data_IF_264182943022
#
_entry.id   IF_264182943022
#
_cell.length_a   1.000
_cell.length_b   1.000
_cell.length_c   1.000
_cell.angle_alpha   90.00
_cell.angle_beta   90.00
_cell.angle_gamma   90.00
#
_symmetry.space_group_name_H-M   'P 1'
#
loop_
_entity.id
_entity.type
_entity.pdbx_description
1 polymer ?
#
# COMPACT_ATOMS: atom_id res chain seq x y z
N UNK A 1 1.54 -0.03 0.18
CA UNK A 1 1.04 1.00 1.04
C UNK A 1 0.18 0.92 1.56
N UNK A 2 -0.65 0.86 2.41
CA UNK A 2 -2.18 0.89 3.21
C UNK A 2 -3.07 1.89 2.97
N UNK A 3 -4.08 1.20 2.26
CA UNK A 3 -5.62 2.13 2.64
C UNK A 3 -6.29 2.36 3.87
N UNK A 4 -5.64 1.76 4.82
CA UNK A 4 -6.26 2.38 6.13
C UNK A 4 -6.98 3.32 6.55
N UNK A 5 -6.91 4.65 6.08
CA UNK A 5 -7.28 6.11 6.00
C UNK A 5 -7.82 6.68 4.76
N UNK A 6 -8.18 5.86 3.91
CA UNK A 6 -8.77 5.97 2.65
C UNK A 6 -8.17 6.28 1.17
N UNK A 7 -7.82 6.68 0.70
CA UNK A 7 -7.18 6.53 -0.71
C UNK A 7 -6.35 7.43 -0.91
N UNK A 8 -4.95 6.50 -0.64
CA UNK A 8 -3.32 7.26 -0.40
C UNK A 8 -2.93 7.07 -1.87
N UNK A 9 -3.60 6.44 -2.79
CA UNK A 9 -2.72 6.72 -4.26
C UNK A 9 -3.15 7.78 -4.83
N UNK A 10 -3.97 8.61 -4.54
CA UNK A 10 -4.52 10.10 -5.06
C UNK A 10 -3.17 11.14 -4.24
N UNK A 11 -3.06 11.03 -3.26
CA UNK A 11 -2.32 11.44 -2.36
C UNK A 11 -0.65 11.47 -3.35
N UNK A 12 -0.34 10.19 -3.57
CA UNK A 12 1.14 9.71 -4.08
C UNK A 12 1.33 10.50 -5.36
N UNK A 13 0.09 9.99 -6.16
CA UNK A 13 0.11 10.51 -7.29
C UNK A 13 0.22 12.28 -7.42
N UNK A 14 -0.20 13.13 -6.75
CA UNK A 14 -0.44 14.23 -6.61
C UNK A 14 1.31 14.97 -6.01
N UNK A 15 1.41 14.65 -5.09
CA UNK A 15 2.84 14.90 -4.47
C UNK A 15 4.22 14.95 -5.87
N UNK A 16 3.86 13.17 -5.72
CA UNK A 16 4.55 13.33 -6.62
C UNK A 16 4.63 13.60 -8.56
N UNK A 17 3.58 14.78 -8.30
CA UNK A 17 3.70 15.46 -9.67
C UNK A 17 3.82 14.39 -10.98
N UNK A 18 2.90 13.34 -11.05
CA UNK A 18 2.74 11.85 -11.53
C UNK A 18 2.18 12.61 -13.31
N UNK A 19 2.59 12.50 -14.30
CA UNK A 19 1.61 12.25 -15.89
C UNK A 19 0.13 12.02 -15.44
N UNK A 20 -1.14 12.49 -15.91
CA UNK A 20 -2.27 11.73 -15.69
C UNK A 20 -2.23 10.44 -16.84
N UNK A 21 -1.25 11.00 -17.79
CA UNK A 21 -0.86 9.47 -18.58
C UNK A 21 -0.63 8.20 -17.96
N UNK A 22 0.15 8.44 -16.79
CA UNK A 22 0.68 7.47 -15.84
C UNK A 22 -0.14 7.04 -14.80
N UNK A 23 -1.69 7.53 -15.15
CA UNK A 23 -2.21 6.86 -13.88
C UNK A 23 -3.55 5.95 -15.14
N UNK A 24 -3.46 6.31 -16.63
CA UNK A 24 -4.08 5.18 -17.33
C UNK A 24 -4.12 3.33 -17.01
N UNK A 25 -5.18 2.83 -16.54
CA UNK A 25 -4.16 1.45 -16.90
C UNK A 25 -3.94 0.85 -17.42
N UNK A 26 -2.50 -0.27 -17.48
CA UNK A 26 -1.78 -0.48 -18.45
C UNK A 26 -0.63 -1.57 -17.62
N UNK A 27 0.76 -1.81 -18.59
CA UNK A 27 1.39 -2.84 -17.86
C UNK A 27 1.63 -2.59 -16.23
N UNK A 28 1.71 -0.92 -16.00
CA UNK A 28 2.74 -1.43 -15.30
C UNK A 28 1.65 0.16 -13.63
N UNK A 29 0.24 -0.30 -14.74
CA UNK A 29 -0.57 0.54 -13.19
C UNK A 29 -2.18 -0.32 -13.26
N UNK A 30 -2.32 -0.80 -12.53
CA UNK A 30 -3.55 -1.39 -11.91
C UNK A 30 -4.54 -0.41 -11.56
N UNK A 31 -5.36 -0.59 -12.62
CA UNK A 31 -7.19 0.40 -12.17
C UNK A 31 -7.98 -0.16 -12.89
N UNK A 32 -8.90 -0.68 -12.03
CA UNK A 32 -10.01 -1.70 -12.33
C UNK A 32 -11.24 -0.86 -11.37
N UNK A 33 -12.56 -1.96 -12.44
CA UNK A 33 -13.99 -1.30 -11.92
C UNK A 33 -13.94 -2.02 -10.56
N UNK A 34 -14.77 -1.21 -9.70
CA UNK A 34 -15.28 -2.70 -8.70
C UNK A 34 -16.35 -1.84 -7.83
N UNK A 35 -17.49 -2.11 -7.63
CA UNK A 35 -18.68 -1.32 -6.56
C UNK A 35 -19.24 0.07 -7.59
N UNK A 36 -19.15 0.05 -8.70
CA UNK A 36 -19.22 1.24 -9.00
C UNK A 36 -18.14 2.54 -9.12
N UNK A 37 -17.60 2.15 -8.76
CA UNK A 37 -15.92 3.02 -8.71
C UNK A 37 -14.86 2.51 -9.30
N UNK A 38 -13.74 3.15 -10.26
CA UNK A 38 -12.60 2.97 -10.32
C UNK A 38 -11.31 2.46 -9.34
N UNK A 39 -11.17 1.79 -8.75
CA UNK A 39 -10.22 1.12 -7.68
C UNK A 39 -8.76 1.42 -8.10
N UNK A 40 -7.86 1.69 -7.43
CA UNK A 40 -6.51 1.43 -8.04
C UNK A 40 -5.67 0.74 -6.79
N UNK A 41 -5.07 -0.27 -7.64
CA UNK A 41 -3.90 -1.12 -6.70
C UNK A 41 -2.71 -1.00 -6.76
N UNK A 42 -1.92 -0.67 -7.97
CA UNK A 42 -0.65 -0.17 -8.36
C UNK A 42 -0.24 0.99 -9.32
N UNK A 43 0.49 1.73 -8.93
CA UNK A 43 0.89 2.77 -9.80
C UNK A 43 2.58 2.87 -10.13
N UNK A 44 2.96 1.90 -11.21
CA UNK A 44 4.51 2.73 -10.92
C UNK A 44 4.68 1.15 -10.64
N UNK A 45 5.87 1.32 -9.26
CA UNK A 45 6.04 0.67 -8.62
C UNK A 45 5.67 0.55 -6.92
N UNK A 46 4.50 1.31 -6.71
CA UNK A 46 3.85 1.53 -5.52
C UNK A 46 2.82 0.82 -5.72
N UNK A 47 2.44 -0.13 -4.75
CA UNK A 47 1.17 -1.41 -4.40
C UNK A 47 0.30 -0.44 -3.28
N UNK A 48 -0.44 -0.73 -3.73
CA UNK A 48 -1.89 -0.01 -2.59
C UNK A 48 -2.81 -1.12 -1.61
N UNK A 49 -2.60 -1.97 -0.85
CA UNK A 49 -3.33 -2.66 -0.05
C UNK A 49 -4.21 -2.17 1.02
N UNK A 50 -5.25 -3.25 1.13
CA UNK A 50 -6.57 -2.90 2.56
C UNK A 50 -5.72 -3.48 3.61
N UNK A 51 -5.85 -2.55 4.55
CA UNK A 51 -5.25 -2.97 5.51
C UNK A 51 -5.72 -4.24 6.14
N UNK A 52 -6.43 -4.08 6.63
CA UNK A 52 -7.29 -5.77 7.12
C UNK A 52 -6.71 -7.35 6.40
N UNK A 53 -6.21 -6.53 5.47
CA UNK A 53 -5.55 -7.95 4.44
C UNK A 53 -3.81 -8.05 4.66
N UNK A 54 -3.24 -7.19 5.41
CA UNK A 54 -2.20 -7.30 5.70
C UNK A 54 -1.80 -8.64 6.80
N UNK A 55 -1.35 -9.58 6.66
CA UNK A 55 -1.11 -10.26 7.90
C UNK A 55 -0.21 -9.94 8.89
N UNK A 56 -0.44 -9.83 10.20
CA UNK A 56 0.87 -10.43 11.45
C UNK A 56 1.11 -10.98 11.91
N UNK A 57 1.59 -12.46 10.51
CA UNK A 57 2.50 -13.82 10.77
C UNK A 57 3.15 -13.55 9.67
N UNK A 58 4.11 -14.31 9.26
CA UNK A 58 5.12 -14.43 8.26
C UNK A 58 4.40 -14.17 6.75
N UNK A 59 4.90 -12.97 6.32
CA UNK A 59 4.06 -12.62 4.89
C UNK A 59 5.10 -12.60 3.96
N UNK A 60 4.61 -13.64 3.11
CA UNK A 60 5.38 -13.63 1.47
C UNK A 60 4.95 -12.83 0.12
N UNK A 61 3.50 -12.89 0.46
CA UNK A 61 2.71 -12.62 -0.35
C UNK A 61 1.95 -11.49 0.16
N UNK A 62 1.24 -10.56 -0.49
CA UNK A 62 0.11 -9.60 -0.09
C UNK A 62 -0.84 -9.38 -1.59
N UNK A 63 -2.27 -9.28 -1.01
CA UNK A 63 -3.29 -9.71 -1.68
C UNK A 63 -3.38 -8.41 -2.32
N UNK A 64 -4.03 -8.58 -3.97
CA UNK A 64 -4.27 -7.30 -4.37
C UNK A 64 -5.97 -7.38 -4.27
N UNK A 65 -6.94 -6.27 -4.47
CA UNK A 65 -8.30 -5.93 -4.41
C UNK A 65 -9.04 -6.08 -5.83
N UNK A 66 -7.78 -5.89 -6.78
CA UNK A 66 -8.12 -6.43 -8.84
C UNK A 66 -7.87 -8.23 -8.47
N UNK A 67 -7.39 -8.91 -7.75
CA UNK A 67 -7.34 -10.03 -7.93
C UNK A 67 -6.05 -10.27 -7.94
N UNK A 68 -4.87 -11.41 -7.73
CA UNK A 68 -4.17 -12.39 -7.62
C UNK A 68 -2.99 -11.46 -6.19
N UNK A 69 -1.66 -11.52 -6.34
CA UNK A 69 -0.63 -11.21 -5.24
C UNK A 69 0.54 -10.78 -5.37
N UNK A 70 1.21 -9.73 -4.89
CA UNK A 70 2.74 -8.91 -5.28
C UNK A 70 3.20 -9.78 -4.00
N UNK A 71 4.63 -9.82 -4.50
CA UNK A 71 5.79 -10.58 -3.70
C UNK A 71 6.28 -9.61 -2.73
N UNK A 72 6.44 -10.25 -1.27
CA UNK A 72 7.15 -9.34 -0.35
C UNK A 72 8.25 -8.72 -0.86
N UNK A 73 8.99 -9.60 -1.54
CA UNK A 73 10.70 -9.64 -1.55
C UNK A 73 11.58 -8.39 -1.74
N UNK A 74 12.40 -7.60 -0.95
CA UNK A 74 12.57 -6.42 -1.23
C UNK A 74 11.81 -4.91 -1.27
N UNK A 75 10.73 -4.92 -0.25
CA UNK A 75 9.89 -4.10 -0.40
C UNK A 75 9.67 -3.31 0.70
N UNK A 76 9.12 -2.45 0.56
CA UNK A 76 8.57 -1.18 1.99
C UNK A 76 7.36 -1.41 2.35
N UNK A 77 6.83 -1.61 3.64
CA UNK A 77 5.39 -1.57 3.84
C UNK A 77 5.48 -0.60 4.51
N UNK A 78 4.08 0.20 4.47
CA UNK A 78 3.54 1.06 4.91
C UNK A 78 2.55 0.79 5.54
N UNK A 79 2.24 0.88 6.85
CA UNK A 79 0.90 -0.32 7.47
C UNK A 79 0.85 0.58 8.62
N UNK A 80 -0.67 0.00 9.22
CA UNK A 80 -0.86 0.82 10.53
C UNK A 80 -0.19 -0.25 11.83
N UNK A 81 0.19 0.14 12.84
CA UNK A 81 0.75 -0.57 13.95
C UNK A 81 0.12 -1.66 13.96
N UNK A 82 -1.31 -2.05 14.07
CA UNK A 82 -2.13 -3.20 14.31
C UNK A 82 -1.75 -4.35 13.32
N UNK A 83 -0.82 -4.02 11.33
CA UNK A 83 -1.13 -5.05 11.01
C UNK A 83 0.50 -5.04 10.49
N UNK A 84 1.60 -5.14 11.22
CA UNK A 84 2.80 -5.23 10.96
C UNK A 84 2.93 -7.05 10.83
N UNK A 85 3.74 -7.35 9.95
CA UNK A 85 4.07 -8.38 9.44
C UNK A 85 5.52 -9.08 10.65
N UNK A 86 5.53 -10.06 10.72
CA UNK A 86 6.76 -10.98 11.73
C UNK A 86 7.75 -10.80 10.91
N UNK A 87 7.38 -10.97 9.87
CA UNK A 87 9.15 -11.00 8.74
C UNK A 87 9.48 -9.65 8.14
N UNK A 88 9.76 -8.52 9.00
CA UNK A 88 9.94 -6.79 8.73
C UNK A 88 10.63 -6.36 10.03
N UNK A 89 10.78 -5.09 9.51
CA UNK A 89 12.05 -4.54 10.36
C UNK A 89 11.31 -3.52 10.11
N UNK A 90 10.79 -2.48 11.58
CA UNK A 90 10.53 -1.13 11.50
C UNK A 90 11.76 -0.79 10.99
N UNK A 91 11.78 0.68 10.54
CA UNK A 91 12.74 1.36 10.03
C UNK A 91 12.49 2.97 10.43
N UNK A 92 10.83 3.25 10.44
CA UNK A 92 10.67 4.70 10.76
C UNK A 92 8.91 4.41 11.18
N UNK A 93 8.75 5.88 11.66
CA UNK A 93 7.19 5.77 12.27
C UNK A 93 6.74 6.90 12.35
N UNK A 94 5.43 7.37 11.54
CA UNK A 94 4.79 8.44 11.45
C UNK A 94 3.69 8.67 12.62
N UNK A 95 3.79 9.51 13.78
CA UNK A 95 2.76 9.38 14.20
C UNK A 95 1.41 10.94 14.08
N UNK A 96 0.49 9.94 14.64
CA UNK A 96 -0.47 11.88 14.48
C UNK A 96 -0.15 12.95 15.94
N UNK A 97 -0.82 13.92 15.67
CA UNK A 97 -0.76 15.10 16.19
C UNK A 97 -0.93 14.80 17.71
N UNK A 98 -1.79 13.74 18.66
CA UNK A 98 -1.72 13.34 19.79
C UNK A 98 -0.59 12.80 20.49
N UNK A 99 0.76 12.05 19.48
CA UNK A 99 2.00 11.44 19.58
C UNK A 99 1.21 9.80 19.46
N UNK A 100 -0.14 9.32 18.99
CA UNK A 100 0.07 7.91 18.70
C UNK A 100 0.23 7.15 17.38
N UNK A 101 0.48 6.31 17.44
CA UNK A 101 1.65 5.40 16.14
C UNK A 101 0.46 6.03 14.90
N UNK A 102 0.42 6.70 13.83
CA UNK A 102 -0.42 6.35 12.58
C UNK A 102 -0.11 5.48 11.66
N UNK A 103 1.44 5.41 11.34
CA UNK A 103 1.69 4.60 10.27
C UNK A 103 3.18 3.87 10.66
N UNK A 104 3.20 2.49 10.28
CA UNK A 104 4.57 1.83 10.57
C UNK A 104 5.71 1.99 9.36
N UNK A 105 7.01 2.30 8.83
CA UNK A 105 7.64 2.36 7.76
C UNK A 105 8.49 0.85 8.40
N UNK A 106 8.19 -0.44 7.37
CA UNK A 106 9.17 -1.30 7.76
C UNK A 106 9.11 -1.66 6.52
N UNK A 107 10.28 -2.48 6.67
CA UNK A 107 11.35 -3.87 5.23
C UNK A 107 11.03 -4.89 5.99
N UNK A 108 10.20 -5.87 4.89
CA UNK A 108 10.47 -6.66 4.60
C UNK A 108 11.39 -7.76 4.67
N UNK A 109 11.71 -8.75 5.26
CA UNK A 109 13.60 -9.56 5.44
C UNK A 109 13.42 -10.53 4.58
#
# INVERSE_FOLDING_TARGET
MTKRYGEPHIFYAFYSRLDPKLLMPGPDNIRFMKSDWYWTDKIGRVYFINDWQIGTGVVNTLPLESGGTISTNNSLLITSPDHLPKNTTVIDKIDFLNGDPAFVIAKFN
#
